data_IF_062732281907
#
_entry.id   IF_062732281907
#
_cell.length_a   1.000
_cell.length_b   1.000
_cell.length_c   1.000
_cell.angle_alpha   90.00
_cell.angle_beta   90.00
_cell.angle_gamma   90.00
#
_symmetry.space_group_name_H-M   'P 1'
#
loop_
_entity.id
_entity.type
_entity.pdbx_description
1 polymer ?
#
# COMPACT_ATOMS: atom_id res chain seq x y z
N UNK A 1 -22.72 -80.28 -31.68
CA UNK A 1 -22.50 -79.00 -31.12
C UNK A 1 -23.77 -78.39 -31.27
N UNK A 2 -24.64 -78.28 -30.12
CA UNK A 2 -25.62 -76.99 -30.37
C UNK A 2 -24.78 -75.66 -29.96
N UNK A 3 -25.61 -74.88 -30.94
CA UNK A 3 -24.93 -73.20 -30.46
C UNK A 3 -25.34 -73.08 -29.32
N UNK A 4 -24.65 -73.03 -28.64
CA UNK A 4 -25.02 -72.11 -27.05
C UNK A 4 -25.62 -70.61 -27.05
N UNK A 5 -25.17 -69.89 -28.06
CA UNK A 5 -25.55 -69.02 -27.96
C UNK A 5 -26.60 -68.10 -28.71
N UNK A 6 -27.47 -67.65 -28.73
CA UNK A 6 -28.93 -67.58 -29.64
C UNK A 6 -28.80 -65.95 -30.19
N UNK A 7 -28.16 -66.30 -31.22
CA UNK A 7 -28.00 -65.45 -32.87
C UNK A 7 -28.82 -63.98 -32.97
N UNK A 8 -30.51 -64.29 -32.31
CA UNK A 8 -31.21 -63.14 -32.46
C UNK A 8 -31.28 -62.21 -30.99
N UNK A 9 -30.25 -62.31 -30.42
CA UNK A 9 -29.73 -61.59 -28.78
C UNK A 9 -28.38 -61.42 -28.91
N UNK A 10 -27.59 -61.27 -30.44
CA UNK A 10 -26.28 -60.42 -30.32
C UNK A 10 -26.41 -59.12 -30.58
N UNK A 11 -25.81 -58.48 -29.23
CA UNK A 11 -25.93 -57.08 -29.44
C UNK A 11 -24.57 -56.38 -29.74
N UNK A 12 -23.66 -57.44 -30.46
CA UNK A 12 -22.56 -56.68 -31.26
C UNK A 12 -22.94 -56.30 -32.77
N UNK A 13 -23.51 -56.67 -33.33
CA UNK A 13 -24.32 -56.06 -34.31
C UNK A 13 -24.75 -54.43 -34.30
N UNK A 14 -25.15 -53.99 -33.45
CA UNK A 14 -25.49 -52.40 -33.62
C UNK A 14 -24.22 -51.79 -32.25
N UNK A 15 -23.39 -52.32 -31.93
CA UNK A 15 -22.29 -51.94 -31.23
C UNK A 15 -21.58 -50.38 -31.90
N UNK A 16 -21.24 -50.23 -33.01
CA UNK A 16 -21.16 -48.78 -33.55
C UNK A 16 -22.56 -48.10 -33.58
N UNK A 17 -23.59 -48.49 -33.64
CA UNK A 17 -25.05 -47.59 -33.46
C UNK A 17 -25.07 -47.40 -32.05
N UNK A 18 -24.76 -47.67 -31.09
CA UNK A 18 -24.65 -47.22 -29.51
C UNK A 18 -23.53 -46.85 -29.72
N UNK A 19 -22.20 -46.94 -29.98
CA UNK A 19 -21.16 -45.60 -29.97
C UNK A 19 -21.73 -44.47 -30.70
N UNK A 20 -22.34 -44.42 -31.79
CA UNK A 20 -22.54 -43.19 -32.43
C UNK A 20 -23.93 -42.34 -31.38
N UNK A 21 -25.12 -43.26 -30.93
CA UNK A 21 -25.88 -42.41 -30.04
C UNK A 21 -25.14 -41.83 -28.74
N UNK A 22 -23.94 -42.57 -28.25
CA UNK A 22 -23.46 -42.39 -26.87
C UNK A 22 -22.81 -41.04 -27.38
N UNK A 23 -21.99 -40.76 -28.37
CA UNK A 23 -21.44 -39.71 -28.99
C UNK A 23 -22.17 -38.33 -29.17
N UNK A 24 -23.44 -38.55 -29.31
CA UNK A 24 -24.77 -37.77 -29.92
C UNK A 24 -25.14 -37.12 -28.50
N UNK A 25 -24.78 -38.26 -27.39
CA UNK A 25 -25.63 -37.67 -26.12
C UNK A 25 -24.13 -36.78 -25.80
N UNK A 26 -23.45 -37.29 -25.51
CA UNK A 26 -21.98 -36.33 -25.16
C UNK A 26 -21.89 -35.27 -25.43
N UNK A 27 -22.29 -35.14 -26.63
CA UNK A 27 -22.21 -33.67 -27.31
C UNK A 27 -22.99 -33.14 -27.34
N UNK A 28 -24.60 -33.30 -26.85
CA UNK A 28 -25.58 -32.59 -26.37
C UNK A 28 -25.85 -32.08 -24.94
N UNK A 29 -25.11 -33.17 -24.15
CA UNK A 29 -24.69 -32.87 -22.63
C UNK A 29 -23.58 -31.50 -22.25
N UNK A 30 -22.34 -31.47 -22.96
CA UNK A 30 -21.68 -30.37 -23.41
C UNK A 30 -22.32 -29.06 -23.64
N UNK A 31 -23.12 -29.31 -24.88
CA UNK A 31 -23.67 -28.42 -25.90
C UNK A 31 -25.06 -27.81 -24.57
N UNK A 32 -25.65 -28.10 -23.71
CA UNK A 32 -26.44 -28.07 -22.80
C UNK A 32 -25.75 -27.33 -21.31
N UNK A 33 -24.74 -27.72 -21.15
CA UNK A 33 -23.30 -27.32 -20.47
C UNK A 33 -23.03 -25.81 -20.55
N UNK A 34 -22.69 -25.69 -22.13
CA UNK A 34 -22.15 -24.38 -22.24
C UNK A 34 -23.19 -23.49 -22.30
N UNK A 35 -24.54 -23.82 -22.65
CA UNK A 35 -25.39 -23.01 -22.35
C UNK A 35 -26.09 -22.68 -21.50
N UNK A 36 -25.97 -23.21 -20.07
CA UNK A 36 -26.35 -22.79 -18.38
C UNK A 36 -25.07 -21.58 -18.50
N UNK A 37 -25.88 -20.45 -18.78
CA UNK A 37 -25.90 -19.50 -18.45
C UNK A 37 -25.53 -19.31 -16.76
N UNK A 38 -23.95 -18.86 -16.48
CA UNK A 38 -23.98 -18.55 -14.96
C UNK A 38 -24.11 -17.04 -15.15
N UNK A 39 -24.60 -16.14 -14.19
CA UNK A 39 -24.63 -14.84 -13.80
C UNK A 39 -23.84 -14.96 -13.25
N UNK A 40 -23.03 -14.29 -13.61
CA UNK A 40 -22.18 -13.50 -12.18
C UNK A 40 -22.87 -13.05 -11.10
N UNK A 41 -22.94 -13.16 -9.67
CA UNK A 41 -23.53 -13.18 -8.65
C UNK A 41 -22.77 -11.47 -8.30
N UNK A 42 -23.64 -10.52 -8.34
CA UNK A 42 -22.79 -9.21 -7.69
C UNK A 42 -22.78 -9.46 -6.34
N UNK A 43 -21.31 -9.98 -6.23
CA UNK A 43 -20.42 -9.47 -4.81
C UNK A 43 -20.97 -7.94 -4.24
N UNK A 44 -21.57 -7.94 -3.70
CA UNK A 44 -22.16 -6.98 -3.04
C UNK A 44 -20.66 -6.04 -2.34
N UNK A 45 -19.72 -6.83 -2.09
CA UNK A 45 -18.49 -6.21 -1.58
C UNK A 45 -17.70 -5.61 -2.89
N UNK A 46 -17.80 -6.26 -3.75
CA UNK A 46 -16.99 -5.45 -5.02
C UNK A 46 -17.76 -4.28 -5.42
N UNK A 47 -19.00 -4.12 -5.49
CA UNK A 47 -19.70 -2.83 -6.12
C UNK A 47 -19.25 -2.02 -4.80
N UNK A 48 -19.81 -2.89 -3.67
CA UNK A 48 -19.45 -1.60 -2.28
C UNK A 48 -17.59 -0.82 -2.69
N UNK A 49 -16.52 -1.81 -3.02
CA UNK A 49 -15.44 -1.20 -3.45
C UNK A 49 -15.57 -0.11 -3.99
N UNK A 50 -16.29 -0.25 -5.13
CA UNK A 50 -16.13 0.52 -6.35
C UNK A 50 -16.97 2.01 -5.58
N UNK A 51 -17.99 1.86 -5.25
CA UNK A 51 -18.65 2.92 -4.32
C UNK A 51 -17.85 3.77 -3.43
N UNK A 52 -17.15 2.95 -2.60
CA UNK A 52 -16.51 3.37 -1.63
C UNK A 52 -14.79 4.12 -2.37
N UNK A 53 -14.60 4.02 -3.59
CA UNK A 53 -13.45 4.53 -4.34
C UNK A 53 -13.86 5.95 -4.79
N UNK A 54 -15.37 5.93 -5.35
CA UNK A 54 -16.19 6.79 -5.84
C UNK A 54 -16.21 8.17 -4.77
N UNK A 55 -16.74 7.07 -3.67
CA UNK A 55 -17.14 8.49 -2.24
C UNK A 55 -15.58 9.07 -1.52
N UNK A 56 -14.28 8.52 -1.90
CA UNK A 56 -13.14 9.09 -1.65
C UNK A 56 -12.74 10.28 -1.94
N UNK A 57 -12.76 10.44 -2.86
CA UNK A 57 -12.80 11.85 -3.57
C UNK A 57 -13.17 12.89 -4.42
N UNK A 58 -14.11 13.22 -2.80
CA UNK A 58 -14.65 14.87 -2.94
C UNK A 58 -13.54 15.10 -1.23
N UNK A 59 -12.48 15.93 -1.15
CA UNK A 59 -11.99 16.77 0.10
C UNK A 59 -13.02 17.56 0.32
N UNK A 60 -13.80 17.70 1.53
CA UNK A 60 -14.60 18.70 1.61
C UNK A 60 -13.56 20.39 1.17
N UNK A 61 -14.14 21.39 0.84
CA UNK A 61 -13.27 22.93 0.93
C UNK A 61 -13.37 23.38 2.14
N UNK A 62 -11.72 23.37 2.87
CA UNK A 62 -12.00 23.89 3.97
C UNK A 62 -11.81 25.26 4.12
N UNK A 63 -13.32 26.23 4.73
CA UNK A 63 -13.08 27.73 4.35
C UNK A 63 -11.72 28.02 5.80
N UNK A 64 -10.81 28.50 5.10
CA UNK A 64 -9.66 28.73 5.76
C UNK A 64 -10.13 30.37 6.67
N UNK A 65 -10.93 30.45 7.66
CA UNK A 65 -10.94 31.41 8.54
C UNK A 65 -10.01 32.31 8.27
N UNK A 66 -10.39 33.69 7.56
CA UNK A 66 -9.52 34.78 6.99
C UNK A 66 -9.57 35.40 8.40
N UNK A 67 -8.44 35.26 9.50
CA UNK A 67 -8.10 35.77 10.78
C UNK A 67 -8.23 37.75 10.23
N UNK A 68 -9.01 38.34 10.60
CA UNK A 68 -8.64 39.91 10.73
C UNK A 68 -7.22 40.22 10.91
N UNK A 69 -6.65 41.12 10.13
CA UNK A 69 -5.01 41.36 10.41
C UNK A 69 -5.28 41.94 11.61
N UNK A 70 -4.09 41.64 12.50
CA UNK A 70 -4.16 42.26 13.88
C UNK A 70 -3.84 43.83 13.68
N UNK A 71 -4.21 44.98 14.65
CA UNK A 71 -4.17 46.17 14.49
C UNK A 71 -2.31 46.80 14.42
N UNK A 72 -2.14 47.13 13.47
CA UNK A 72 -0.57 47.13 13.15
C UNK A 72 -0.35 47.73 14.86
N UNK A 73 0.90 47.56 15.19
CA UNK A 73 1.58 47.73 16.55
C UNK A 73 1.75 49.14 16.41
N UNK A 74 2.10 50.30 17.45
CA UNK A 74 2.15 51.12 17.32
C UNK A 74 3.65 51.28 17.22
N UNK A 75 4.01 52.16 15.65
CA UNK A 75 5.49 52.06 15.58
C UNK A 75 5.58 52.89 16.64
N UNK A 76 6.80 51.97 17.78
CA UNK A 76 7.79 52.87 18.21
C UNK A 76 8.83 53.52 17.42
N UNK A 77 9.46 54.80 17.96
CA UNK A 77 10.41 55.30 17.47
C UNK A 77 11.82 54.97 17.05
N UNK A 78 12.41 53.96 16.05
CA UNK A 78 13.56 53.14 16.19
C UNK A 78 14.97 54.62 16.17
N UNK A 79 15.51 54.70 17.51
CA UNK A 79 16.45 54.86 17.43
C UNK A 79 17.46 54.44 17.17
N UNK A 80 17.95 54.60 15.91
CA UNK A 80 19.57 54.18 15.53
C UNK A 80 20.13 54.90 16.36
N UNK A 81 21.13 53.56 17.26
CA UNK A 81 22.28 54.70 17.54
C UNK A 81 23.21 53.35 16.47
N UNK A 82 23.99 54.21 15.67
CA UNK A 82 24.89 53.92 14.70
C UNK A 82 25.87 53.37 15.56
N UNK A 83 26.09 51.97 15.19
CA UNK A 83 27.44 51.41 15.95
C UNK A 83 28.52 51.37 14.69
N UNK A 84 29.62 51.67 15.07
CA UNK A 84 30.55 52.01 14.09
C UNK A 84 31.16 50.30 13.67
N UNK A 85 30.57 49.48 12.76
CA UNK A 85 31.43 48.46 12.15
C UNK A 85 32.85 48.90 11.57
N UNK A 86 33.74 48.55 12.03
CA UNK A 86 35.16 48.31 11.67
C UNK A 86 36.03 47.23 12.81
N UNK A 87 35.73 45.74 12.22
CA UNK A 87 36.41 44.98 12.65
C UNK A 87 37.23 44.67 11.66
N UNK A 88 38.65 45.33 11.34
CA UNK A 88 39.53 45.09 10.41
C UNK A 88 39.72 43.68 10.47
N UNK A 89 39.19 42.62 9.46
CA UNK A 89 39.17 41.33 8.94
C UNK A 89 40.42 41.18 8.50
N UNK A 90 41.57 40.63 9.10
CA UNK A 90 43.10 40.55 8.71
C UNK A 90 43.19 39.39 7.81
N UNK A 91 43.37 39.53 6.23
CA UNK A 91 43.22 38.76 5.60
C UNK A 91 44.03 37.34 5.55
N UNK A 92 43.41 35.96 5.83
CA UNK A 92 44.12 34.81 5.77
C UNK A 92 44.70 34.32 4.55
N UNK A 93 45.80 34.26 4.07
CA UNK A 93 46.58 33.97 2.95
C UNK A 93 45.79 32.58 2.71
N UNK A 94 45.25 31.87 1.74
CA UNK A 94 44.47 31.26 1.04
C UNK A 94 45.92 30.49 0.42
N UNK A 95 46.00 28.99 1.05
CA UNK A 95 47.03 28.36 0.51
C UNK A 95 46.41 27.52 -0.86
N UNK A 96 47.03 27.55 -1.64
CA UNK A 96 46.15 27.10 -3.14
C UNK A 96 46.62 25.54 -2.54
N UNK A 97 45.76 24.58 -2.65
CA UNK A 97 45.95 23.02 -2.53
C UNK A 97 46.23 22.83 -4.01
N UNK A 98 47.07 23.06 -4.78
CA UNK A 98 47.09 22.86 -6.06
C UNK A 98 48.22 21.75 -5.90
N UNK A 99 48.08 20.54 -6.62
CA UNK A 99 48.36 18.92 -6.54
C UNK A 99 49.59 19.40 -7.57
N UNK A 100 50.92 18.77 -7.55
CA UNK A 100 51.65 18.87 -9.20
C UNK A 100 51.92 17.69 -9.45
N UNK A 101 52.45 17.29 -10.43
CA UNK A 101 52.28 16.37 -11.89
C UNK A 101 53.07 15.19 -11.19
N UNK A 102 54.20 15.23 -10.41
CA UNK A 102 55.08 14.49 -9.74
C UNK A 102 54.63 13.88 -8.02
N UNK A 103 53.15 14.06 -8.09
CA UNK A 103 52.56 13.84 -6.18
C UNK A 103 52.47 12.71 -6.39
N UNK A 104 53.33 11.33 -5.98
CA UNK A 104 52.50 10.08 -6.20
C UNK A 104 51.00 9.34 -5.47
N UNK A 105 50.07 9.62 -5.48
CA UNK A 105 49.04 9.09 -4.90
C UNK A 105 49.03 7.73 -4.34
N UNK A 106 49.56 7.67 -3.12
CA UNK A 106 49.80 6.30 -2.58
C UNK A 106 48.11 5.71 -2.39
N UNK A 107 47.69 4.87 -3.48
CA UNK A 107 46.61 4.39 -3.30
C UNK A 107 46.30 3.53 -2.22
N UNK A 108 45.54 3.25 -1.19
CA UNK A 108 45.42 2.43 0.02
C UNK A 108 44.66 0.93 -0.64
N UNK A 109 45.94 -0.03 -0.69
CA UNK A 109 45.76 -1.64 -0.97
C UNK A 109 44.19 -1.80 0.04
N UNK A 110 43.12 -1.21 -0.40
CA UNK A 110 42.12 -2.14 0.14
C UNK A 110 42.27 -3.81 0.25
N UNK A 111 42.58 -4.21 0.90
CA UNK A 111 42.68 -6.01 0.84
C UNK A 111 41.40 -6.61 0.62
N UNK A 112 40.87 -7.25 -0.09
CA UNK A 112 39.47 -7.83 -0.65
C UNK A 112 38.74 -8.59 0.72
N UNK A 113 39.67 -8.97 1.98
CA UNK A 113 39.22 -9.49 2.67
C UNK A 113 38.12 -8.69 3.35
N UNK A 114 37.95 -7.85 3.52
CA UNK A 114 36.80 -6.95 4.67
C UNK A 114 35.52 -6.38 4.13
N UNK A 115 35.33 -6.90 2.48
CA UNK A 115 33.63 -6.59 2.17
C UNK A 115 32.71 -7.91 2.79
N UNK A 116 32.87 -7.44 3.95
CA UNK A 116 31.02 -7.79 4.41
C UNK A 116 30.24 -7.71 4.02
N UNK A 117 29.59 -8.70 3.05
CA UNK A 117 28.32 -8.90 2.70
C UNK A 117 26.95 -8.82 3.62
N UNK A 118 26.75 -7.58 3.79
CA UNK A 118 25.72 -7.45 4.45
C UNK A 118 24.45 -8.26 3.53
N UNK A 119 24.24 -9.21 3.83
CA UNK A 119 23.10 -9.75 3.66
C UNK A 119 21.69 -8.74 3.87
N UNK A 120 21.61 -8.04 2.43
CA UNK A 120 20.10 -7.26 2.38
C UNK A 120 19.05 -8.55 2.43
N UNK A 121 18.43 -8.27 3.92
CA UNK A 121 17.35 -9.40 3.88
C UNK A 121 16.21 -8.45 2.26
N UNK A 122 16.04 -9.48 1.36
CA UNK A 122 14.93 -9.37 0.44
C UNK A 122 13.78 -9.35 1.03
N UNK A 123 13.54 -7.48 1.30
CA UNK A 123 12.04 -7.52 1.64
C UNK A 123 11.10 -8.42 0.27
N UNK A 124 10.62 -9.53 1.02
CA UNK A 124 9.57 -10.16 -0.01
C UNK A 124 8.52 -9.17 -0.32
N UNK A 125 8.07 -8.61 -1.02
CA UNK A 125 6.65 -7.64 -1.29
C UNK A 125 5.83 -8.47 -1.79
N UNK A 126 5.05 -9.01 -0.70
CA UNK A 126 3.74 -9.93 -0.59
C UNK A 126 2.60 -8.68 -1.65
N UNK A 127 2.07 -8.93 -2.50
CA UNK A 127 1.09 -8.25 -3.07
C UNK A 127 -0.07 -8.28 -2.40
N UNK A 128 -0.67 -7.22 -1.46
CA UNK A 128 -1.26 -7.03 -0.62
C UNK A 128 -2.86 -7.11 -1.46
N UNK A 129 -3.04 -7.93 -2.42
CA UNK A 129 -3.89 -8.00 -3.20
C UNK A 129 -4.55 -9.24 -2.63
N UNK A 130 -3.89 -10.38 -1.73
CA UNK A 130 -3.97 -11.67 -1.51
C UNK A 130 -4.44 -11.50 -0.23
N UNK A 131 -4.57 -10.87 0.80
CA UNK A 131 -4.00 -10.75 2.70
C UNK A 131 -5.81 -10.26 2.74
N UNK A 132 -6.25 -11.52 3.29
CA UNK A 132 -7.81 -11.41 3.79
C UNK A 132 -7.74 -10.78 5.20
N UNK A 133 -6.32 -10.89 5.89
CA UNK A 133 -6.55 -11.03 7.67
C UNK A 133 -5.96 -9.97 7.39
N UNK A 134 -6.48 -9.36 8.90
CA UNK A 134 -5.81 -8.30 9.40
C UNK A 134 -4.81 -8.71 10.56
N UNK A 135 -3.45 -7.87 10.15
CA UNK A 135 -2.55 -7.80 11.67
C UNK A 135 -3.36 -7.87 12.70
N UNK A 136 -3.27 -9.29 14.18
CA UNK A 136 -3.59 -9.09 15.22
C UNK A 136 -3.06 -8.36 15.69
N UNK A 137 -3.94 -7.26 16.58
CA UNK A 137 -3.00 -6.89 18.54
C UNK A 137 -3.16 -7.86 19.19
N UNK A 138 -2.10 -7.70 19.94
CA UNK A 138 -2.29 -8.28 21.87
C UNK A 138 -3.58 -8.33 22.42
N UNK A 139 -4.21 -9.28 22.23
CA UNK A 139 -5.45 -9.29 22.68
C UNK A 139 -6.72 -9.15 21.97
N UNK A 140 -6.36 -9.25 20.64
CA UNK A 140 -7.40 -8.94 19.52
C UNK A 140 -7.60 -11.04 19.00
N UNK A 141 -7.19 -11.80 19.67
CA UNK A 141 -6.44 -13.08 18.97
C UNK A 141 -7.95 -13.82 19.15
N UNK A 142 -9.12 -13.49 19.66
CA UNK A 142 -10.42 -14.07 19.71
C UNK A 142 -11.48 -13.83 18.62
N UNK A 143 -12.42 -14.20 17.81
CA UNK A 143 -13.28 -14.32 17.66
C UNK A 143 -13.52 -14.52 15.78
N UNK A 144 -14.58 -13.50 15.26
CA UNK A 144 -14.74 -13.98 13.51
C UNK A 144 -13.62 -12.96 13.23
N UNK A 145 -13.78 -12.90 11.90
CA UNK A 145 -12.73 -12.10 10.89
C UNK A 145 -13.08 -10.35 11.02
N UNK A 146 -14.28 -10.29 11.18
CA UNK A 146 -15.24 -9.59 11.31
C UNK A 146 -14.62 -8.33 12.69
N UNK A 147 -15.05 -8.92 13.95
CA UNK A 147 -14.49 -8.66 15.27
C UNK A 147 -13.13 -8.51 15.24
N UNK A 148 -11.94 -9.19 14.46
CA UNK A 148 -10.43 -8.70 14.65
C UNK A 148 -10.58 -7.65 13.72
N UNK A 149 -11.14 -7.53 12.66
CA UNK A 149 -11.27 -5.89 12.12
C UNK A 149 -11.70 -4.78 13.18
N UNK A 150 -12.39 -5.05 13.66
CA UNK A 150 -12.91 -3.85 14.64
C UNK A 150 -12.18 -3.65 15.65
N UNK A 151 -11.45 -4.72 15.91
CA UNK A 151 -10.73 -4.31 17.21
C UNK A 151 -9.07 -4.18 16.71
N UNK A 152 -8.70 -4.35 16.05
CA UNK A 152 -7.66 -3.91 14.89
C UNK A 152 -8.02 -2.33 15.00
N UNK A 153 -8.84 -1.97 14.46
CA UNK A 153 -9.71 -0.45 14.73
C UNK A 153 -9.68 0.71 15.46
N UNK A 154 -9.66 -0.23 16.85
CA UNK A 154 -9.84 -0.04 17.79
C UNK A 154 -8.20 0.02 18.38
N UNK A 155 -7.64 -0.35 18.37
CA UNK A 155 -6.36 -0.22 18.90
C UNK A 155 -5.40 0.78 18.35
N UNK A 156 -5.52 0.76 16.70
CA UNK A 156 -5.03 1.91 16.28
C UNK A 156 -5.54 3.21 16.67
N UNK A 157 -6.54 3.68 16.83
CA UNK A 157 -7.22 4.58 17.42
C UNK A 157 -6.37 4.98 19.00
N UNK A 158 -6.66 4.17 19.96
CA UNK A 158 -5.85 4.29 20.85
C UNK A 158 -4.35 4.29 20.70
N UNK A 159 -3.48 3.87 20.35
CA UNK A 159 -2.13 4.26 20.19
C UNK A 159 -1.89 5.42 19.39
N UNK A 160 -2.49 5.73 18.16
CA UNK A 160 -2.52 7.56 17.97
C UNK A 160 -2.69 8.36 19.48
N UNK A 161 -4.18 8.24 19.75
CA UNK A 161 -4.32 8.90 21.35
C UNK A 161 -3.32 9.07 22.01
N UNK A 162 -2.29 7.95 22.31
CA UNK A 162 -1.35 8.14 22.84
C UNK A 162 0.04 8.53 22.38
N UNK A 163 0.08 8.15 20.94
CA UNK A 163 1.54 9.04 20.73
C UNK A 163 1.56 10.26 20.21
N UNK A 164 -0.07 10.43 19.48
CA UNK A 164 -0.14 11.67 18.44
C UNK A 164 0.01 12.89 19.70
N UNK A 165 1.09 13.70 19.38
CA UNK A 165 1.78 15.10 19.93
C UNK A 165 1.05 16.15 18.92
N UNK A 166 0.41 17.37 19.74
CA UNK A 166 -0.55 18.19 19.07
C UNK A 166 0.35 19.33 19.12
N UNK A 167 1.18 19.98 18.03
CA UNK A 167 1.89 21.24 18.23
C UNK A 167 1.39 22.44 18.77
N UNK A 168 2.43 23.27 20.00
CA UNK A 168 2.19 23.82 21.23
C UNK A 168 1.53 24.96 20.20
N UNK A 169 1.99 25.45 18.87
CA UNK A 169 1.52 26.62 18.44
C UNK A 169 0.26 26.80 18.03
N UNK A 170 -0.42 25.33 17.64
CA UNK A 170 -1.49 25.54 17.08
C UNK A 170 -2.59 25.35 18.39
N UNK A 171 -2.16 24.82 19.80
CA UNK A 171 -2.90 24.24 20.43
C UNK A 171 -3.59 26.00 21.13
N UNK A 172 -1.97 26.80 21.43
CA UNK A 172 -2.42 28.23 21.74
C UNK A 172 -2.86 29.21 20.87
N UNK A 173 -2.86 28.63 19.78
CA UNK A 173 -3.96 29.24 18.62
C UNK A 173 -5.73 28.77 18.83
N UNK A 174 -5.70 27.91 19.24
CA UNK A 174 -7.18 27.06 19.27
C UNK A 174 -7.48 26.28 17.82
N UNK A 175 -6.76 26.39 17.04
CA UNK A 175 -6.53 25.88 15.54
C UNK A 175 -7.36 24.38 15.97
N UNK A 176 -8.38 23.45 14.79
CA UNK A 176 -9.02 22.31 15.04
C UNK A 176 -9.47 22.39 13.79
N UNK A 177 -8.79 20.82 13.56
CA UNK A 177 -9.43 20.43 11.84
C UNK A 177 -9.45 18.68 11.50
N UNK A 178 -10.23 18.16 10.67
CA UNK A 178 -9.77 16.71 10.53
C UNK A 178 -8.89 16.61 9.60
N UNK A 179 -8.00 15.52 10.10
CA UNK A 179 -6.90 15.15 8.91
C UNK A 179 -6.87 13.89 8.01
N UNK A 180 -6.96 13.99 6.79
CA UNK A 180 -7.33 12.44 6.62
C UNK A 180 -6.14 12.11 5.99
N UNK A 181 -5.17 10.87 6.49
CA UNK A 181 -3.92 10.55 6.03
C UNK A 181 -4.26 8.59 5.07
N UNK A 182 -3.57 8.71 4.34
CA UNK A 182 -3.22 7.44 3.48
C UNK A 182 -2.19 7.05 3.84
N UNK A 183 -1.82 6.10 4.19
CA UNK A 183 -0.57 5.08 4.10
C UNK A 183 -0.32 4.12 4.13
N UNK A 184 0.55 3.24 3.21
CA UNK A 184 1.01 2.27 2.72
C UNK A 184 1.70 1.10 3.09
#
# INVERSE_FOLDING_TARGET
MESKKNPDANLDRYSGIFFLIGLNLVLFLVWRLLELKTYEREDAMANAVEAIQELKEDIPITETIKNLPPPPPPSVPVVIEVVEDAVEIEETVIGSSETNQDEVVEEPILAVDDVSFAEEEETITVPFAIIEDVPVFPGCEGGSKAAQRECFQQKIQEHIAQHFNYPDLAKEMGLQGKVYVQFV
#
